data_IF_500344877398
#
_entry.id   IF_500344877398
#
_cell.length_a   1.000
_cell.length_b   1.000
_cell.length_c   1.000
_cell.angle_alpha   90.00
_cell.angle_beta   90.00
_cell.angle_gamma   90.00
#
_symmetry.space_group_name_H-M   'P 1'
#
loop_
_entity.id
_entity.type
_entity.pdbx_description
1 polymer ?
#
# COMPACT_ATOMS: atom_id res chain seq x y z
N UNK A 1 34.35 5.84 -6.25
CA UNK A 1 33.64 5.97 -8.03
C UNK A 1 32.01 5.52 -8.27
N UNK A 2 32.00 4.63 -8.00
CA UNK A 2 30.99 3.43 -8.18
C UNK A 2 29.17 5.07 -7.37
N UNK A 3 29.53 4.90 -6.31
CA UNK A 3 28.88 5.23 -5.63
C UNK A 3 28.39 6.58 -6.46
N UNK A 4 29.36 7.76 -6.58
CA UNK A 4 29.07 8.79 -7.14
C UNK A 4 27.91 9.10 -8.63
N UNK A 5 28.07 8.14 -8.77
CA UNK A 5 28.06 7.89 -10.59
C UNK A 5 26.25 7.29 -10.35
N UNK A 6 25.91 6.62 -9.31
CA UNK A 6 24.73 6.29 -8.83
C UNK A 6 24.19 7.82 -8.75
N UNK A 7 24.09 8.19 -7.63
CA UNK A 7 23.44 9.37 -7.27
C UNK A 7 23.50 10.60 -7.95
N UNK A 8 24.32 10.40 -8.96
CA UNK A 8 24.36 11.30 -10.36
C UNK A 8 22.96 10.64 -11.12
N UNK A 9 22.74 9.84 -11.85
CA UNK A 9 21.76 8.71 -12.43
C UNK A 9 20.45 9.59 -11.63
N UNK A 10 20.30 8.83 -10.33
CA UNK A 10 18.99 9.53 -9.39
C UNK A 10 19.03 10.75 -9.52
N UNK A 11 19.80 11.69 -9.70
CA UNK A 11 19.51 13.12 -9.56
C UNK A 11 18.75 13.47 -11.05
N UNK A 12 19.33 12.91 -12.63
CA UNK A 12 18.96 13.10 -13.48
C UNK A 12 17.99 12.26 -13.79
N UNK A 13 16.98 11.30 -13.20
CA UNK A 13 15.77 10.81 -13.42
C UNK A 13 15.49 11.68 -12.60
N UNK A 14 14.84 12.24 -11.44
CA UNK A 14 14.26 13.11 -10.56
C UNK A 14 14.32 14.40 -11.58
N UNK A 15 15.70 14.82 -12.37
CA UNK A 15 15.39 15.84 -13.06
C UNK A 15 14.49 15.81 -14.35
N UNK A 16 14.60 14.35 -15.18
CA UNK A 16 13.80 14.35 -16.27
C UNK A 16 12.20 13.88 -16.03
N UNK A 17 12.15 13.35 -14.82
CA UNK A 17 10.43 13.36 -14.69
C UNK A 17 10.13 14.88 -14.30
N UNK A 18 9.29 15.23 -15.56
CA UNK A 18 8.95 16.85 -15.89
C UNK A 18 7.88 16.46 -14.95
N UNK A 19 7.76 17.70 -13.80
CA UNK A 19 7.13 16.95 -12.77
C UNK A 19 5.72 18.65 -13.18
N UNK A 20 5.90 19.58 -14.19
CA UNK A 20 4.93 20.03 -14.57
C UNK A 20 3.39 19.73 -14.93
N UNK A 21 3.58 18.10 -15.58
CA UNK A 21 2.03 17.18 -15.82
C UNK A 21 1.68 17.03 -14.91
N UNK A 22 1.91 17.32 -13.73
CA UNK A 22 1.00 16.43 -12.59
C UNK A 22 0.17 17.64 -11.94
N UNK A 23 0.27 18.87 -11.74
CA UNK A 23 -0.43 19.94 -11.99
C UNK A 23 -1.48 20.09 -13.00
N UNK A 24 -2.63 19.47 -13.44
CA UNK A 24 -3.86 19.34 -13.83
C UNK A 24 -4.40 20.23 -13.74
N UNK A 25 -4.68 21.54 -14.24
CA UNK A 25 -5.53 22.28 -14.36
C UNK A 25 -5.62 23.86 -13.79
N UNK A 26 -4.47 24.16 -13.46
CA UNK A 26 -3.60 25.57 -12.43
C UNK A 26 -2.99 26.15 -13.49
N UNK A 27 -2.88 27.30 -14.61
CA UNK A 27 -1.72 27.82 -14.40
C UNK A 27 -0.57 28.21 -13.77
N UNK A 28 -0.06 27.98 -13.55
CA UNK A 28 1.49 28.27 -12.45
C UNK A 28 1.39 30.25 -12.34
N UNK A 29 0.91 30.58 -11.45
CA UNK A 29 0.85 31.96 -11.51
C UNK A 29 2.27 32.28 -10.94
N UNK A 30 3.08 33.10 -12.55
CA UNK A 30 4.59 33.09 -12.15
C UNK A 30 5.05 34.85 -11.28
N UNK A 31 4.94 34.57 -10.39
CA UNK A 31 4.97 35.77 -9.42
C UNK A 31 6.53 36.78 -9.76
N UNK A 32 7.03 36.45 -10.36
CA UNK A 32 8.17 36.30 -11.15
C UNK A 32 7.88 37.08 -12.40
N UNK A 33 7.10 37.28 -13.17
CA UNK A 33 6.16 38.24 -14.32
C UNK A 33 5.62 39.28 -13.77
N UNK A 34 4.84 38.97 -12.22
CA UNK A 34 3.86 40.19 -12.04
C UNK A 34 5.07 41.22 -10.94
N UNK A 35 6.31 40.99 -10.60
CA UNK A 35 7.08 41.95 -10.24
C UNK A 35 7.73 42.99 -11.38
N UNK A 36 7.33 43.30 -12.56
CA UNK A 36 7.66 44.23 -13.70
C UNK A 36 6.38 45.00 -13.69
N UNK A 37 5.59 44.59 -12.89
CA UNK A 37 3.63 45.92 -13.20
C UNK A 37 3.62 46.09 -11.69
N UNK A 38 4.18 47.40 -10.94
CA UNK A 38 3.82 47.73 -9.56
C UNK A 38 2.18 47.45 -9.41
N UNK A 39 1.98 46.38 -9.45
CA UNK A 39 0.36 45.85 -8.68
C UNK A 39 0.25 45.16 -7.52
N UNK A 40 -0.89 46.29 -6.82
CA UNK A 40 -1.26 45.77 -5.39
C UNK A 40 -1.69 44.10 -5.51
N UNK A 41 -0.77 43.31 -4.57
CA UNK A 41 -1.08 42.22 -4.34
C UNK A 41 -2.29 41.74 -3.31
N UNK A 42 -3.18 41.75 -3.99
CA UNK A 42 -4.50 41.25 -3.22
C UNK A 42 -4.41 39.83 -2.19
N UNK A 43 -3.60 40.26 -1.60
CA UNK A 43 -3.32 39.06 -0.06
C UNK A 43 -4.26 38.59 -0.08
N UNK A 44 -5.72 38.80 0.57
CA UNK A 44 -6.83 38.00 0.57
C UNK A 44 -6.75 36.74 -0.44
N UNK A 45 -7.21 37.03 -2.03
CA UNK A 45 -7.07 36.36 -3.36
C UNK A 45 -5.89 35.38 -2.84
N UNK A 46 -4.52 35.75 -2.55
CA UNK A 46 -2.96 35.00 -2.32
C UNK A 46 -3.44 33.78 -1.18
N UNK A 47 -3.79 34.13 -0.42
CA UNK A 47 -4.14 33.40 1.39
C UNK A 47 -5.53 32.42 0.70
N UNK A 48 -6.20 32.81 0.33
CA UNK A 48 -7.62 32.25 -0.11
C UNK A 48 -6.89 30.88 -0.88
N UNK A 49 -5.97 31.30 -2.30
CA UNK A 49 -5.32 29.98 -2.73
C UNK A 49 -4.40 29.32 -2.44
N UNK A 50 -3.39 29.60 -1.35
CA UNK A 50 -2.67 29.05 -0.68
C UNK A 50 -3.69 27.65 0.57
N UNK A 51 -4.61 28.45 0.84
CA UNK A 51 -5.16 27.72 1.49
C UNK A 51 -5.96 26.56 0.71
N UNK A 52 -6.52 26.49 -0.16
CA UNK A 52 -7.33 25.71 -0.99
C UNK A 52 -5.98 24.54 -1.77
N UNK A 53 -4.93 25.32 -1.94
CA UNK A 53 -3.56 24.47 -2.43
C UNK A 53 -2.95 23.61 -1.59
N UNK A 54 -2.62 23.96 -0.54
CA UNK A 54 -2.32 23.29 1.18
C UNK A 54 -3.38 21.89 1.66
N UNK A 55 -4.85 22.41 1.06
CA UNK A 55 -5.79 21.52 1.61
C UNK A 55 -5.56 20.46 0.43
N UNK A 56 -5.47 20.20 -0.54
CA UNK A 56 -5.03 19.29 -1.69
C UNK A 56 -3.76 18.75 -1.47
N UNK A 57 -3.00 19.35 -1.09
CA UNK A 57 -1.35 18.42 -0.47
C UNK A 57 -1.48 17.68 0.29
N UNK A 58 -2.46 18.32 1.50
CA UNK A 58 -2.86 17.43 2.67
C UNK A 58 -3.82 16.24 2.22
N UNK A 59 -4.50 16.64 1.40
CA UNK A 59 -5.35 15.31 0.98
C UNK A 59 -4.61 14.37 0.13
N UNK A 60 -3.09 14.74 -0.76
CA UNK A 60 -3.27 13.74 -1.17
C UNK A 60 -2.16 12.96 -0.51
N UNK A 61 -1.67 12.86 1.13
CA UNK A 61 -1.70 12.39 2.10
C UNK A 61 -2.68 11.22 2.71
N UNK A 62 -3.75 11.67 2.50
CA UNK A 62 -4.97 10.49 2.85
C UNK A 62 -5.25 11.40 4.41
N UNK A 63 -5.11 12.77 4.24
CA UNK A 63 -5.55 13.59 5.29
C UNK A 63 -6.86 14.07 5.02
N UNK A 64 -8.17 13.34 5.75
CA UNK A 64 -9.20 13.76 5.76
C UNK A 64 -10.02 15.25 6.59
N UNK A 65 -10.59 15.55 5.26
CA UNK A 65 -11.02 16.85 5.76
C UNK A 65 -11.59 17.60 7.02
N UNK A 66 -12.09 16.23 8.10
CA UNK A 66 -12.42 16.80 9.39
C UNK A 66 -11.15 16.36 10.42
N UNK A 67 -10.11 16.17 9.73
CA UNK A 67 -9.07 16.13 10.39
C UNK A 67 -8.43 17.92 10.51
N UNK A 68 -8.75 18.75 9.64
CA UNK A 68 -8.14 19.93 9.10
C UNK A 68 -9.12 21.28 9.61
N UNK A 69 -8.89 21.95 10.32
CA UNK A 69 -9.89 23.14 11.28
C UNK A 69 -8.85 24.30 10.71
N UNK A 70 -9.56 25.36 10.24
CA UNK A 70 -9.07 26.95 9.65
C UNK A 70 -9.67 27.61 10.16
N UNK A 71 -8.85 28.41 10.81
CA UNK A 71 -9.75 29.58 11.27
C UNK A 71 -8.78 31.01 10.38
N UNK A 72 -9.65 32.09 9.98
CA UNK A 72 -9.30 32.59 9.45
C UNK A 72 -8.92 33.86 10.42
N UNK A 73 -8.33 34.55 10.17
CA UNK A 73 -7.72 36.05 10.89
C UNK A 73 -7.65 37.68 10.48
N UNK A 74 -7.83 38.62 10.88
CA UNK A 74 -7.71 39.76 10.26
C UNK A 74 -6.31 40.22 10.92
N UNK A 75 -6.06 40.64 10.06
CA UNK A 75 -4.82 42.34 10.84
C UNK A 75 -5.65 43.04 10.91
N UNK A 76 -4.37 44.01 11.49
CA UNK A 76 -4.31 45.83 12.08
C UNK A 76 -4.53 46.40 10.47
N UNK A 77 -3.81 45.89 9.41
CA UNK A 77 -4.27 46.23 8.22
C UNK A 77 -4.93 45.39 7.40
N UNK A 78 -5.83 45.48 6.38
CA UNK A 78 -7.04 44.57 5.59
C UNK A 78 -6.54 43.22 5.16
N UNK A 79 -5.05 43.21 5.27
CA UNK A 79 -4.57 41.62 5.35
C UNK A 79 -5.15 40.71 5.77
N UNK A 80 -5.76 39.40 4.99
CA UNK A 80 -6.21 38.49 5.25
C UNK A 80 -5.32 37.41 5.59
N UNK A 81 -4.96 36.57 6.47
CA UNK A 81 -4.38 35.51 6.68
C UNK A 81 -5.18 34.44 7.51
N UNK A 82 -4.64 33.15 7.61
CA UNK A 82 -5.09 32.10 8.51
C UNK A 82 -4.69 30.99 9.17
N UNK A 83 -4.68 30.24 9.58
CA UNK A 83 -4.26 29.65 10.69
C UNK A 83 -5.05 28.29 10.52
N UNK A 84 -4.23 26.90 10.32
CA UNK A 84 -5.05 25.73 9.92
C UNK A 84 -4.29 25.06 10.66
N UNK A 85 -5.40 24.00 11.51
CA UNK A 85 -4.31 22.91 12.66
C UNK A 85 -5.28 22.11 11.87
N UNK A 86 -4.05 21.01 11.85
CA UNK A 86 -3.95 19.71 11.10
C UNK A 86 -3.68 18.80 11.92
N UNK A 87 -4.69 17.61 11.77
CA UNK A 87 -4.09 16.20 12.59
C UNK A 87 -3.73 14.97 11.41
N UNK A 88 -2.30 14.56 12.20
CA UNK A 88 -2.34 13.33 10.96
C UNK A 88 -2.35 12.28 11.88
N UNK A 89 -2.45 11.10 11.33
CA UNK A 89 -2.47 9.41 11.74
C UNK A 89 -0.63 9.47 11.57
N UNK A 90 -0.38 9.00 13.14
CA UNK A 90 0.80 8.10 13.24
C UNK A 90 1.59 7.19 12.38
N UNK A 91 1.18 6.98 11.38
CA UNK A 91 1.74 6.22 10.34
C UNK A 91 1.91 7.11 9.13
N UNK A 92 1.91 8.37 9.40
CA UNK A 92 2.46 9.59 8.60
C UNK A 92 3.29 10.23 9.26
N UNK A 93 4.52 10.33 8.71
CA UNK A 93 5.97 11.50 9.42
C UNK A 93 5.39 13.17 8.60
N UNK A 94 5.50 13.71 10.04
CA UNK A 94 5.44 15.15 9.40
C UNK A 94 6.66 16.03 8.85
N UNK A 95 7.65 15.52 8.32
CA UNK A 95 8.71 15.43 7.61
C UNK A 95 8.45 15.21 6.24
N UNK A 96 7.45 14.15 5.44
CA UNK A 96 6.93 14.08 4.52
C UNK A 96 5.97 15.13 3.86
N UNK A 97 4.95 15.62 5.16
CA UNK A 97 4.07 16.75 4.40
C UNK A 97 5.15 17.94 4.83
N UNK A 98 6.16 18.27 5.34
CA UNK A 98 6.97 19.42 5.36
C UNK A 98 7.65 19.35 4.01
N UNK A 99 8.11 18.13 3.24
CA UNK A 99 8.37 18.64 2.28
C UNK A 99 7.30 18.94 0.89
N UNK A 100 6.67 18.33 0.90
CA UNK A 100 5.28 18.50 0.26
C UNK A 100 4.73 20.04 -0.01
N UNK A 101 4.59 20.34 1.34
CA UNK A 101 4.32 21.54 1.41
C UNK A 101 5.26 22.95 1.34
N UNK A 102 6.51 22.66 1.90
CA UNK A 102 7.61 23.69 0.91
C UNK A 102 8.32 23.36 -0.57
N UNK A 103 8.28 22.30 -1.01
CA UNK A 103 7.78 22.22 -2.45
C UNK A 103 6.95 23.15 -2.96
N UNK A 104 5.54 23.19 -2.59
CA UNK A 104 4.55 23.95 -3.24
C UNK A 104 4.64 25.42 -2.79
N UNK A 105 5.13 25.78 -1.68
CA UNK A 105 5.14 27.06 -1.30
C UNK A 105 6.42 27.47 -2.26
N UNK A 106 7.53 26.78 -2.67
CA UNK A 106 8.75 27.44 -3.15
C UNK A 106 8.32 27.66 -4.79
N UNK A 107 7.45 26.97 -5.11
CA UNK A 107 6.99 26.79 -6.77
C UNK A 107 6.03 27.60 -7.02
N UNK A 108 5.17 28.59 -5.55
CA UNK A 108 4.44 29.74 -6.27
C UNK A 108 5.82 31.23 -5.53
N UNK A 109 7.20 30.82 -5.41
CA UNK A 109 7.88 32.22 -4.91
C UNK A 109 7.70 32.87 -3.50
N UNK A 110 7.12 31.75 -2.71
CA UNK A 110 6.84 32.07 -1.07
C UNK A 110 8.01 31.67 -0.37
N UNK A 111 8.14 32.47 0.57
CA UNK A 111 9.37 32.23 1.91
C UNK A 111 8.34 30.83 2.77
N UNK A 112 9.06 30.09 3.15
CA UNK A 112 8.18 29.43 4.36
C UNK A 112 9.28 29.15 5.78
N UNK A 113 8.94 29.23 6.61
CA UNK A 113 9.97 28.82 8.00
C UNK A 113 9.22 27.49 8.82
N UNK A 114 9.95 26.94 9.19
CA UNK A 114 9.30 25.72 9.92
C UNK A 114 9.87 25.80 11.55
N UNK A 115 8.79 25.50 12.63
CA UNK A 115 9.41 25.01 13.99
C UNK A 115 9.08 23.36 14.58
N UNK A 116 9.88 23.16 14.65
CA UNK A 116 9.64 21.39 15.36
C UNK A 116 9.36 21.50 16.80
N UNK A 117 8.47 20.87 17.45
CA UNK A 117 8.61 20.27 18.86
C UNK A 117 9.31 19.00 18.68
N UNK A 118 10.33 19.06 19.39
CA UNK A 118 10.77 17.69 19.33
C UNK A 118 10.11 16.38 20.46
N UNK A 119 9.81 16.90 21.11
CA UNK A 119 8.63 16.20 22.22
C UNK A 119 7.72 15.44 21.80
N UNK A 120 6.67 16.38 20.88
CA UNK A 120 5.36 15.92 20.39
C UNK A 120 5.64 15.49 18.61
N UNK A 121 6.41 15.86 18.32
CA UNK A 121 7.17 15.65 16.52
C UNK A 121 6.00 16.74 15.75
N UNK A 122 5.42 17.21 16.61
CA UNK A 122 4.45 18.48 15.90
C UNK A 122 5.54 19.44 15.10
N UNK A 123 4.48 19.92 13.99
CA UNK A 123 5.49 21.34 13.06
C UNK A 123 4.58 22.21 12.93
N UNK A 124 5.09 23.35 13.20
CA UNK A 124 4.05 24.62 12.66
C UNK A 124 5.27 24.86 11.69
N UNK A 125 4.64 24.89 10.49
CA UNK A 125 4.68 25.91 8.98
C UNK A 125 4.19 27.12 9.27
N UNK A 126 5.25 28.05 8.88
CA UNK A 126 4.55 29.48 8.11
C UNK A 126 5.06 29.55 7.32
N UNK A 127 3.75 29.95 6.53
CA UNK A 127 4.24 30.71 4.90
C UNK A 127 4.30 32.19 5.39
N UNK A 128 5.29 32.72 4.75
CA UNK A 128 5.60 34.70 4.96
C UNK A 128 4.78 35.16 3.91
N UNK A 129 4.10 36.09 4.15
CA UNK A 129 3.51 37.20 2.99
C UNK A 129 4.78 37.81 2.41
N UNK A 130 4.30 38.02 0.90
CA UNK A 130 5.58 38.95 0.38
C UNK A 130 6.00 40.28 0.77
N UNK A 131 7.19 40.61 1.09
CA UNK A 131 7.60 41.63 1.61
C UNK A 131 6.98 42.73 0.58
N UNK A 132 5.93 43.65 0.98
CA UNK A 132 6.02 45.15 0.84
C UNK A 132 7.24 46.06 0.61
N UNK A 133 7.58 47.09 0.19
CA UNK A 133 8.51 47.27 -0.62
C UNK A 133 8.54 48.78 0.50
N UNK A 134 7.78 48.74 1.77
CA UNK A 134 8.01 49.44 2.79
C UNK A 134 9.33 48.51 3.77
N UNK A 135 9.51 47.50 4.01
CA UNK A 135 10.52 46.54 4.83
C UNK A 135 9.72 46.70 6.01
N UNK A 136 8.43 46.70 6.44
CA UNK A 136 7.69 46.85 7.99
C UNK A 136 7.44 45.55 8.15
N UNK A 137 7.73 44.70 9.03
CA UNK A 137 7.07 43.63 9.95
C UNK A 137 6.33 42.73 8.50
N UNK A 138 6.80 41.51 8.14
CA UNK A 138 6.40 40.45 7.49
C UNK A 138 4.77 39.67 8.14
N UNK A 139 4.02 40.03 8.08
CA UNK A 139 3.03 39.24 9.11
C UNK A 139 2.86 37.75 8.00
N UNK A 140 2.96 36.49 8.62
CA UNK A 140 2.76 35.31 8.08
C UNK A 140 1.34 35.47 7.21
N UNK A 141 1.18 34.86 6.01
CA UNK A 141 0.14 34.40 5.31
C UNK A 141 -0.91 33.25 5.56
N UNK A 142 -0.08 32.47 6.16
CA UNK A 142 -0.63 31.46 7.11
C UNK A 142 0.80 30.51 8.00
N UNK A 143 -0.26 30.42 9.07
CA UNK A 143 0.14 29.32 10.39
C UNK A 143 -0.38 27.86 10.29
N UNK A 144 0.51 26.64 10.01
CA UNK A 144 -0.10 25.82 9.77
C UNK A 144 0.61 24.77 10.68
N UNK A 145 -0.08 24.10 11.96
CA UNK A 145 0.06 23.36 13.32
C UNK A 145 -0.45 21.91 12.44
N UNK A 146 0.82 21.31 12.37
CA UNK A 146 0.51 19.88 11.95
C UNK A 146 0.83 18.86 13.49
N UNK A 147 -0.20 18.30 13.78
CA UNK A 147 -0.57 17.45 14.91
C UNK A 147 -0.48 15.71 14.76
N UNK A 148 0.28 15.32 15.39
CA UNK A 148 0.48 13.43 15.13
C UNK A 148 -0.06 13.09 15.99
N UNK A 149 -1.57 12.43 15.76
CA UNK A 149 -2.90 11.56 16.95
C UNK A 149 -2.25 10.16 16.54
N UNK A 150 -2.58 9.21 17.53
CA UNK A 150 -2.70 8.01 17.58
C UNK A 150 -3.56 7.56 17.15
N UNK A 151 -4.82 8.16 17.47
CA UNK A 151 -6.44 7.33 16.99
C UNK A 151 -6.91 7.66 16.21
N UNK A 152 -6.47 8.56 15.04
CA UNK A 152 -7.17 8.70 13.67
C UNK A 152 -6.07 7.54 12.69
N UNK A 153 -7.24 7.37 11.60
CA UNK A 153 -5.93 6.41 10.75
C UNK A 153 -6.96 7.03 9.16
N UNK A 154 -5.87 7.06 8.30
CA UNK A 154 -5.98 6.81 6.88
C UNK A 154 -7.23 5.71 6.21
N UNK A 155 -7.97 5.91 5.50
CA UNK A 155 -8.74 4.88 4.72
C UNK A 155 -7.61 4.82 3.69
N UNK A 156 -6.81 3.64 4.28
CA UNK A 156 -5.81 2.58 3.52
C UNK A 156 -5.94 1.25 3.46
N UNK A 157 -5.64 0.80 2.50
CA UNK A 157 -5.47 -0.95 3.15
C UNK A 157 -4.39 -1.53 2.31
N UNK A 158 -3.90 -2.62 2.07
CA UNK A 158 -3.05 -3.64 1.58
C UNK A 158 -2.81 -4.26 0.51
N UNK A 159 -1.73 -3.71 0.01
CA UNK A 159 -2.24 -3.76 -2.10
C UNK A 159 -0.92 -5.29 -1.81
N UNK A 160 -1.27 -6.40 -2.57
CA UNK A 160 -0.72 -7.41 -2.80
C UNK A 160 -0.71 -7.59 -4.45
N UNK A 161 0.03 -7.41 -4.97
CA UNK A 161 0.17 -6.98 -6.84
C UNK A 161 1.12 -8.01 -7.37
N UNK A 162 0.42 -8.83 -8.28
CA UNK A 162 1.10 -9.93 -8.38
C UNK A 162 1.29 -9.78 -10.52
N UNK A 163 2.21 -9.54 -10.90
CA UNK A 163 2.36 -8.85 -12.16
C UNK A 163 2.62 -10.36 -13.26
N UNK A 164 1.86 -10.61 -13.93
CA UNK A 164 1.71 -11.66 -14.88
C UNK A 164 2.46 -10.98 -16.29
N UNK A 165 2.78 -12.25 -17.24
CA UNK A 165 3.42 -12.10 -18.15
C UNK A 165 4.51 -11.10 -18.81
N UNK A 166 5.58 -11.23 -17.98
CA UNK A 166 6.57 -10.54 -18.02
C UNK A 166 7.63 -10.76 -18.73
N UNK A 167 7.40 -12.10 -19.36
CA UNK A 167 8.22 -12.90 -20.35
C UNK A 167 7.89 -12.14 -21.75
N UNK A 168 6.85 -11.50 -21.36
CA UNK A 168 6.66 -10.28 -23.19
C UNK A 168 6.92 -9.22 -23.02
N UNK A 169 7.90 -8.91 -22.39
CA UNK A 169 8.57 -7.72 -22.24
C UNK A 169 9.69 -7.38 -22.86
N UNK A 170 10.51 -6.89 -23.35
CA UNK A 170 11.66 -6.29 -24.50
C UNK A 170 13.01 -6.09 -23.37
N UNK A 171 13.77 -7.19 -23.29
CA UNK A 171 14.99 -7.09 -22.49
C UNK A 171 15.23 -6.07 -21.95
N UNK A 172 15.76 -5.32 -22.56
CA UNK A 172 15.96 -3.71 -21.87
C UNK A 172 14.89 -3.12 -21.00
N UNK A 173 13.76 -3.32 -21.31
CA UNK A 173 12.19 -2.47 -20.92
C UNK A 173 12.45 -3.92 -19.31
N UNK A 174 12.82 -4.84 -19.49
CA UNK A 174 12.40 -6.09 -18.55
C UNK A 174 13.39 -5.50 -17.50
N UNK A 175 14.73 -5.20 -17.46
CA UNK A 175 16.00 -4.60 -16.66
C UNK A 175 15.92 -3.70 -15.67
N UNK A 176 15.11 -2.69 -16.69
CA UNK A 176 14.35 -1.40 -15.77
C UNK A 176 13.80 -1.69 -14.89
N UNK A 177 12.40 -2.76 -15.38
CA UNK A 177 10.84 -3.55 -14.51
C UNK A 177 11.79 -4.41 -13.00
N UNK A 178 12.99 -5.06 -13.56
CA UNK A 178 13.36 -5.64 -12.21
C UNK A 178 14.47 -4.61 -11.37
N UNK A 179 15.23 -3.48 -11.79
CA UNK A 179 15.87 -2.78 -11.32
C UNK A 179 14.89 -1.53 -10.35
N UNK A 180 13.29 -1.25 -10.91
CA UNK A 180 12.52 -1.25 -9.67
C UNK A 180 12.00 -1.51 -8.38
N UNK A 181 11.50 -1.47 -7.47
CA UNK A 181 11.01 -2.11 -6.14
C UNK A 181 10.57 -3.00 -5.87
N UNK A 182 11.06 -4.20 -4.81
CA UNK A 182 10.67 -5.09 -4.69
C UNK A 182 8.86 -5.07 -3.92
N UNK A 183 8.42 -4.63 -4.23
CA UNK A 183 7.05 -4.66 -3.93
C UNK A 183 5.97 -5.69 -4.87
N UNK A 184 6.27 -6.01 -5.47
CA UNK A 184 5.78 -6.98 -6.53
C UNK A 184 5.97 -7.91 -6.59
N UNK A 185 5.29 -8.90 -6.99
CA UNK A 185 5.14 -10.44 -7.37
C UNK A 185 4.70 -10.84 -8.27
N UNK A 186 5.83 -11.52 -9.29
CA UNK A 186 5.86 -12.40 -10.50
C UNK A 186 5.19 -13.48 -10.33
N UNK A 187 3.77 -13.95 -11.35
CA UNK A 187 3.57 -15.16 -11.45
C UNK A 187 3.94 -15.73 -13.08
N UNK A 188 4.49 -16.52 -13.22
CA UNK A 188 4.54 -17.64 -14.37
C UNK A 188 3.96 -18.47 -14.42
N UNK A 189 3.40 -19.34 -16.06
CA UNK A 189 2.36 -20.57 -16.22
C UNK A 189 4.10 -21.57 -16.06
N UNK A 190 3.76 -22.91 -15.66
CA UNK A 190 4.46 -23.75 -15.99
C UNK A 190 5.50 -24.14 -17.13
N UNK A 191 6.39 -23.56 -17.35
CA UNK A 191 6.82 -23.60 -19.15
C UNK A 191 8.25 -23.91 -18.98
N UNK A 192 8.80 -24.35 -19.16
CA UNK A 192 10.10 -24.97 -19.43
C UNK A 192 11.36 -23.50 -19.49
N UNK A 193 10.17 -23.27 -20.90
CA UNK A 193 11.26 -21.77 -21.55
C UNK A 193 11.12 -20.81 -20.79
N UNK A 194 10.51 -20.45 -19.39
CA UNK A 194 10.26 -19.48 -18.37
C UNK A 194 11.75 -19.46 -17.44
N UNK A 195 12.34 -20.99 -17.47
CA UNK A 195 12.83 -21.29 -15.99
C UNK A 195 14.02 -20.12 -15.94
N UNK A 196 14.34 -19.95 -16.73
CA UNK A 196 15.84 -18.98 -17.08
C UNK A 196 15.21 -17.43 -16.57
N UNK A 197 14.46 -16.97 -16.76
CA UNK A 197 13.71 -15.73 -16.65
C UNK A 197 13.30 -16.00 -14.68
N UNK A 198 12.82 -17.24 -14.70
CA UNK A 198 12.66 -17.02 -12.87
C UNK A 198 13.20 -17.09 -12.53
N UNK A 199 14.89 -17.77 -12.76
CA UNK A 199 16.10 -18.30 -11.93
C UNK A 199 16.53 -16.77 -11.63
N UNK A 200 16.69 -15.90 -12.74
CA UNK A 200 17.08 -14.39 -12.72
C UNK A 200 16.83 -13.55 -12.01
N UNK A 201 14.91 -13.22 -11.61
CA UNK A 201 13.99 -12.92 -10.89
C UNK A 201 14.87 -13.36 -9.53
N UNK A 202 14.59 -14.86 -9.07
CA UNK A 202 14.85 -15.31 -7.99
C UNK A 202 16.08 -14.61 -7.35
N UNK A 203 17.40 -15.06 -8.33
CA UNK A 203 18.87 -14.41 -7.35
C UNK A 203 18.49 -12.70 -7.31
N UNK A 204 18.03 -12.19 -8.31
CA UNK A 204 17.57 -10.76 -7.63
C UNK A 204 16.62 -10.34 -6.46
N UNK A 205 16.33 -11.52 -5.91
CA UNK A 205 15.25 -11.60 -4.46
C UNK A 205 13.89 -11.18 -4.58
N UNK A 206 13.72 -10.94 -5.87
CA UNK A 206 12.37 -10.79 -6.77
C UNK A 206 11.29 -11.96 -6.41
N UNK A 207 9.88 -11.93 -5.35
CA UNK A 207 8.97 -13.35 -5.06
C UNK A 207 8.40 -13.30 -6.37
N UNK A 208 8.59 -14.89 -6.65
CA UNK A 208 8.17 -15.54 -8.06
C UNK A 208 6.82 -16.66 -7.50
N UNK A 209 5.80 -16.71 -8.05
CA UNK A 209 5.36 -17.49 -8.06
C UNK A 209 5.00 -18.84 -9.51
N UNK A 210 4.26 -19.44 -9.08
CA UNK A 210 3.87 -20.22 -10.58
C UNK A 210 2.40 -20.65 -10.59
N UNK A 211 2.13 -20.06 -11.36
CA UNK A 211 0.55 -20.20 -11.79
C UNK A 211 0.52 -22.21 -12.26
N UNK A 212 -0.37 -22.73 -11.26
CA UNK A 212 -0.33 -24.62 -11.48
C UNK A 212 -2.06 -24.46 -12.08
N UNK A 213 -2.53 -25.14 -12.70
CA UNK A 213 -3.71 -25.42 -13.14
C UNK A 213 -4.25 -26.62 -12.99
N UNK A 214 -5.56 -26.77 -12.61
CA UNK A 214 -6.76 -27.77 -12.85
C UNK A 214 -7.68 -28.10 -13.88
N UNK A 215 -7.73 -29.20 -14.72
CA UNK A 215 -8.54 -29.13 -15.85
C UNK A 215 -9.36 -30.22 -15.24
N UNK A 216 -10.12 -30.48 -16.40
CA UNK A 216 -11.07 -31.73 -16.40
C UNK A 216 -10.36 -33.24 -16.95
N UNK A 217 -10.91 -34.36 -16.70
CA UNK A 217 -10.34 -35.76 -16.33
C UNK A 217 -10.05 -35.66 -17.96
N UNK A 218 -10.57 -35.13 -19.23
CA UNK A 218 -9.62 -35.58 -20.08
C UNK A 218 -8.83 -34.48 -20.93
N UNK A 219 -8.77 -33.39 -20.21
CA UNK A 219 -7.63 -32.21 -20.33
C UNK A 219 -6.50 -32.74 -19.65
N UNK A 220 -5.36 -32.63 -21.00
CA UNK A 220 -4.36 -32.95 -20.98
C UNK A 220 -3.04 -32.12 -20.72
N UNK A 221 -3.73 -30.69 -20.84
CA UNK A 221 -2.84 -29.87 -21.00
C UNK A 221 -2.61 -29.16 -19.43
N UNK A 222 -3.82 -29.75 -18.62
CA UNK A 222 -3.72 -28.79 -17.15
C UNK A 222 -2.40 -29.31 -16.68
N UNK A 223 -1.73 -29.15 -15.35
CA UNK A 223 -0.92 -29.30 -14.73
C UNK A 223 -1.36 -30.69 -13.72
N UNK A 224 -2.55 -30.45 -13.57
CA UNK A 224 -3.66 -31.48 -12.44
C UNK A 224 -5.26 -31.78 -13.29
N UNK A 225 -5.65 -32.91 -13.08
CA UNK A 225 -7.06 -33.29 -13.24
C UNK A 225 -7.51 -33.83 -12.37
N UNK A 226 -9.10 -33.44 -12.76
CA UNK A 226 -10.20 -34.28 -11.57
C UNK A 226 -10.11 -35.50 -12.12
N UNK A 227 -9.86 -36.44 -10.99
CA UNK A 227 -10.04 -37.80 -10.91
C UNK A 227 -8.61 -38.77 -11.33
N UNK A 228 -7.50 -37.55 -11.03
CA UNK A 228 -6.31 -37.99 -11.07
C UNK A 228 -5.98 -38.78 -9.74
N UNK A 229 -5.21 -40.29 -10.02
CA UNK A 229 -4.97 -41.35 -8.84
C UNK A 229 -3.84 -40.64 -7.86
N UNK A 230 -4.42 -40.35 -6.82
CA UNK A 230 -3.18 -40.44 -5.27
C UNK A 230 -2.12 -40.35 -5.61
N UNK A 231 -1.73 -41.42 -6.20
CA UNK A 231 -0.32 -41.59 -6.46
C UNK A 231 0.45 -41.07 -7.50
N UNK A 232 -0.80 -41.07 -8.41
CA UNK A 232 0.26 -39.61 -9.79
C UNK A 232 -0.07 -38.21 -9.45
N UNK A 233 -1.02 -37.77 -8.72
CA UNK A 233 -1.06 -36.78 -7.79
C UNK A 233 0.71 -36.73 -7.15
N UNK A 234 0.82 -37.57 -6.57
CA UNK A 234 2.25 -37.46 -5.75
C UNK A 234 2.94 -37.07 -6.45
N UNK A 235 3.30 -38.39 -7.23
CA UNK A 235 4.54 -38.11 -8.28
C UNK A 235 4.86 -36.91 -8.83
N UNK A 236 3.62 -36.02 -9.50
CA UNK A 236 2.87 -35.15 -10.27
C UNK A 236 3.84 -33.74 -9.62
N UNK A 237 3.25 -33.81 -8.41
CA UNK A 237 3.64 -33.00 -7.17
C UNK A 237 5.10 -32.85 -6.93
N UNK A 238 5.88 -33.98 -6.63
CA UNK A 238 7.11 -33.56 -6.42
C UNK A 238 8.13 -33.53 -7.83
N UNK A 239 7.57 -33.79 -8.97
CA UNK A 239 8.08 -33.73 -10.07
C UNK A 239 8.08 -31.64 -10.23
N UNK A 240 7.13 -31.42 -10.07
CA UNK A 240 7.21 -30.10 -10.06
C UNK A 240 7.89 -29.27 -9.23
N UNK A 241 7.79 -29.68 -7.55
CA UNK A 241 8.62 -29.27 -6.59
C UNK A 241 10.26 -29.05 -6.79
N UNK A 242 10.38 -30.27 -7.77
CA UNK A 242 12.20 -30.58 -7.96
C UNK A 242 11.84 -29.89 -9.41
N UNK A 243 11.24 -29.50 -9.87
CA UNK A 243 11.34 -28.37 -11.45
C UNK A 243 12.03 -27.08 -10.87
N UNK A 244 11.32 -26.78 -9.46
CA UNK A 244 11.22 -25.46 -8.81
C UNK A 244 11.65 -24.81 -7.69
N UNK A 245 12.61 -25.86 -7.69
CA UNK A 245 13.25 -25.83 -6.03
C UNK A 245 13.49 -24.60 -5.50
N UNK A 246 13.63 -23.25 -5.75
CA UNK A 246 13.55 -21.72 -5.19
C UNK A 246 12.07 -21.42 -4.86
N UNK A 247 11.08 -21.89 -5.08
CA UNK A 247 9.75 -21.31 -5.30
C UNK A 247 8.96 -21.65 -4.02
N UNK A 248 8.49 -20.70 -3.33
CA UNK A 248 8.07 -20.86 -1.88
C UNK A 248 6.24 -20.73 -2.17
N UNK A 249 5.85 -19.96 -3.56
CA UNK A 249 4.10 -19.72 -3.67
C UNK A 249 3.62 -20.13 -4.80
N UNK A 250 2.55 -21.09 -4.97
CA UNK A 250 2.01 -21.36 -6.12
C UNK A 250 0.36 -20.78 -5.99
N UNK A 251 0.05 -20.17 -7.08
CA UNK A 251 -1.52 -20.19 -7.48
C UNK A 251 -2.24 -21.51 -7.95
N UNK A 252 -3.21 -22.03 -7.73
CA UNK A 252 -4.33 -22.89 -8.27
C UNK A 252 -5.04 -22.93 -8.88
N UNK A 253 -5.31 -22.54 -9.96
CA UNK A 253 -6.10 -21.74 -10.78
C UNK A 253 -7.11 -23.37 -11.67
N UNK A 254 -8.73 -22.95 -12.18
CA UNK A 254 -8.82 -23.75 -12.51
C UNK A 254 -8.86 -23.53 -14.47
N UNK A 255 -8.34 -24.43 -15.31
CA UNK A 255 -8.06 -23.87 -16.89
C UNK A 255 -9.17 -23.40 -17.43
N UNK A 256 -10.62 -23.83 -16.84
CA UNK A 256 -11.82 -23.15 -17.11
C UNK A 256 -13.07 -23.44 -16.07
N UNK A 257 -14.24 -22.08 -16.47
CA UNK A 257 -14.70 -21.99 -15.40
C UNK A 257 -16.28 -23.45 -15.07
N UNK A 258 -16.07 -24.19 -16.11
CA UNK A 258 -16.38 -25.37 -16.07
C UNK A 258 -15.94 -26.54 -14.95
N UNK A 259 -14.91 -26.66 -15.20
CA UNK A 259 -13.68 -27.26 -13.77
C UNK A 259 -14.80 -27.33 -12.57
N UNK A 260 -15.26 -28.56 -12.28
CA UNK A 260 -16.36 -28.40 -10.96
C UNK A 260 -15.21 -28.25 -9.64
N UNK A 261 -15.90 -27.56 -8.38
CA UNK A 261 -14.69 -27.61 -7.22
C UNK A 261 -14.98 -29.52 -6.56
N UNK A 262 -13.57 -29.56 -6.71
CA UNK A 262 -13.37 -31.32 -6.65
C UNK A 262 -12.48 -31.08 -5.31
N UNK A 263 -12.79 -32.57 -4.12
CA UNK A 263 -11.63 -32.65 -3.65
C UNK A 263 -9.86 -32.49 -4.16
N UNK A 264 -9.67 -32.85 -5.04
CA UNK A 264 -8.26 -32.95 -5.24
C UNK A 264 -7.57 -31.56 -5.04
N UNK A 265 -8.43 -30.69 -4.91
CA UNK A 265 -7.74 -29.32 -5.22
C UNK A 265 -7.15 -29.09 -3.86
N UNK A 266 -7.79 -29.62 -2.95
CA UNK A 266 -7.47 -30.27 -1.27
C UNK A 266 -6.20 -31.01 -1.29
N UNK A 267 -6.26 -31.86 -2.24
CA UNK A 267 -5.21 -32.89 -1.95
C UNK A 267 -3.80 -32.18 -2.55
N UNK A 268 -3.77 -31.38 -3.59
CA UNK A 268 -2.63 -30.98 -3.66
C UNK A 268 -2.11 -29.79 -3.32
N UNK A 269 -3.35 -29.06 -2.85
CA UNK A 269 -2.51 -28.42 -1.71
C UNK A 269 -1.76 -28.95 -0.60
N UNK A 270 -2.18 -30.15 0.01
CA UNK A 270 -1.66 -30.69 1.22
C UNK A 270 -0.41 -31.16 0.68
N UNK A 271 -0.46 -31.70 -0.32
CA UNK A 271 0.89 -32.61 -1.08
C UNK A 271 1.87 -31.49 -1.10
N UNK A 272 1.55 -30.61 -2.25
CA UNK A 272 2.68 -29.22 -1.81
C UNK A 272 3.34 -28.38 -0.72
N UNK A 273 2.07 -28.73 0.09
CA UNK A 273 2.50 -28.22 1.67
C UNK A 273 3.58 -29.33 2.45
N UNK A 274 4.10 -30.78 2.29
CA UNK A 274 5.14 -31.38 2.64
C UNK A 274 5.88 -31.13 1.79
N UNK A 275 5.88 -30.65 0.72
CA UNK A 275 7.41 -30.38 0.11
C UNK A 275 7.94 -28.70 0.39
N UNK A 276 6.82 -28.00 1.19
CA UNK A 276 7.79 -26.67 1.10
C UNK A 276 6.93 -26.13 0.59
N UNK A 277 5.97 -25.86 -0.44
CA UNK A 277 5.54 -24.92 -1.11
C UNK A 277 4.07 -24.79 -0.56
N UNK A 278 3.77 -23.24 -0.83
CA UNK A 278 2.20 -23.25 -0.33
C UNK A 278 1.77 -22.44 -1.22
N UNK A 279 0.50 -23.66 -1.29
CA UNK A 279 -0.39 -23.32 -2.97
C UNK A 279 -1.64 -22.91 -2.26
N UNK A 280 -2.02 -21.70 -3.49
CA UNK A 280 -3.31 -21.26 -2.70
C UNK A 280 -3.99 -21.11 -4.31
N UNK A 281 -5.51 -20.93 -3.79
CA UNK A 281 -6.55 -21.17 -4.72
C UNK A 281 -6.33 -19.26 -5.32
N UNK A 282 -6.85 -20.04 -6.67
CA UNK A 282 -7.45 -18.47 -7.28
C UNK A 282 -8.45 -17.92 -6.71
N UNK A 283 -9.46 -18.19 -5.99
CA UNK A 283 -10.31 -17.86 -5.25
C UNK A 283 -9.89 -16.68 -4.43
N UNK A 284 -8.50 -16.43 -3.69
CA UNK A 284 -8.19 -15.54 -3.14
C UNK A 284 -7.77 -14.36 -4.30
N UNK A 285 -7.59 -14.03 -5.00
CA UNK A 285 -7.39 -13.06 -5.86
C UNK A 285 -8.59 -12.25 -5.98
N UNK A 286 -8.57 -11.09 -6.02
CA UNK A 286 -9.58 -10.11 -6.42
C UNK A 286 -9.29 -9.78 -7.64
N UNK A 287 -10.52 -9.92 -8.37
CA UNK A 287 -10.93 -9.30 -9.79
C UNK A 287 -11.18 -7.95 -9.97
N UNK A 288 -10.37 -7.17 -10.74
CA UNK A 288 -10.19 -5.68 -10.84
C UNK A 288 -11.15 -5.47 -12.02
N UNK A 289 -11.22 -6.00 -13.21
CA UNK A 289 -11.15 -5.78 -14.79
C UNK A 289 -12.05 -6.85 -14.91
N UNK A 290 -13.10 -6.37 -16.08
CA UNK A 290 -14.06 -7.46 -17.02
C UNK A 290 -13.37 -7.72 -18.13
N UNK A 291 -12.95 -8.62 -19.02
CA UNK A 291 -13.15 -8.93 -20.16
C UNK A 291 -12.76 -7.40 -21.25
N UNK A 292 -13.99 -6.56 -21.00
CA UNK A 292 -13.99 -5.57 -22.28
C UNK A 292 -13.29 -4.42 -21.85
N UNK A 293 -12.55 -4.22 -20.25
CA UNK A 293 -12.19 -3.27 -19.97
C UNK A 293 -10.54 -3.63 -19.88
N UNK A 294 -9.98 -4.85 -20.19
CA UNK A 294 -8.45 -5.34 -20.26
C UNK A 294 -7.97 -4.76 -21.73
N UNK A 295 -8.79 -4.20 -22.50
CA UNK A 295 -8.67 -3.53 -23.64
C UNK A 295 -8.63 -2.49 -24.03
N UNK A 296 -9.07 -1.34 -22.42
CA UNK A 296 -9.55 -0.04 -22.62
C UNK A 296 -8.00 0.73 -22.22
N UNK A 297 -8.12 1.94 -22.91
CA UNK A 297 -7.19 2.69 -23.31
C UNK A 297 -7.02 3.57 -21.95
N UNK A 298 -8.36 3.29 -20.77
CA UNK A 298 -7.94 3.88 -19.86
C UNK A 298 -7.93 2.88 -18.50
N UNK A 299 -7.32 1.44 -19.15
CA UNK A 299 -6.86 0.40 -18.27
C UNK A 299 -6.10 0.62 -16.73
N UNK A 300 -5.12 1.21 -17.03
CA UNK A 300 -4.32 1.52 -16.09
C UNK A 300 -5.25 2.56 -14.76
N UNK A 301 -5.83 3.46 -15.22
CA UNK A 301 -6.72 4.13 -14.35
C UNK A 301 -7.91 3.34 -13.43
N UNK A 302 -8.54 2.63 -14.56
CA UNK A 302 -9.52 1.78 -13.56
C UNK A 302 -9.16 0.97 -12.94
N UNK A 303 -7.74 0.06 -13.16
CA UNK A 303 -7.09 -0.49 -12.30
C UNK A 303 -6.68 0.48 -10.86
N UNK A 304 -6.30 1.28 -10.97
CA UNK A 304 -5.72 2.15 -9.77
C UNK A 304 -7.05 2.61 -8.72
N UNK A 305 -8.34 2.97 -9.69
CA UNK A 305 -9.12 3.49 -8.86
C UNK A 305 -10.40 2.00 -8.08
N UNK A 306 -9.92 1.11 -8.92
CA UNK A 306 -10.33 0.00 -8.19
C UNK A 306 -10.18 -0.81 -6.74
N UNK A 307 -8.66 -0.55 -6.93
CA UNK A 307 -7.29 -0.74 -5.83
C UNK A 307 -7.95 0.24 -4.56
N UNK A 308 -7.59 0.94 -5.02
CA UNK A 308 -8.15 2.25 -4.06
C UNK A 308 -9.67 1.78 -3.18
N UNK A 309 -10.53 1.56 -4.26
CA UNK A 309 -11.91 1.49 -2.78
C UNK A 309 -12.05 0.11 -2.66
N UNK A 310 -11.24 -0.75 -3.16
CA UNK A 310 -11.41 -2.16 -2.38
C UNK A 310 -11.15 -2.40 -1.68
N UNK A 311 -9.35 -2.10 -1.55
CA UNK A 311 -8.93 -1.92 -0.45
C UNK A 311 -9.08 -0.99 0.72
N UNK A 312 -9.77 -0.07 0.62
CA UNK A 312 -10.07 0.95 1.41
C UNK A 312 -11.85 0.19 2.16
N UNK A 313 -12.23 -0.59 1.65
CA UNK A 313 -13.17 -1.40 2.05
C UNK A 313 -12.65 -2.76 2.45
N UNK A 314 -12.26 -3.47 1.88
CA UNK A 314 -12.18 -4.49 2.49
C UNK A 314 -10.86 -4.98 3.44
N UNK A 315 -9.47 -4.14 3.53
CA UNK A 315 -8.63 -3.84 4.24
C UNK A 315 -7.64 -4.40 3.62
N UNK A 316 -7.54 -5.56 2.97
CA UNK A 316 -6.28 -6.42 1.50
C UNK A 316 -7.00 -6.21 0.39
N UNK A 317 -6.15 -6.98 -0.81
CA UNK A 317 -6.59 -6.67 -1.88
C UNK A 317 -5.49 -7.14 -2.34
N UNK A 318 -5.61 -8.30 -3.34
CA UNK A 318 -4.63 -9.52 -3.95
C UNK A 318 -4.95 -9.73 -5.19
N UNK A 319 -3.80 -9.08 -6.03
CA UNK A 319 -4.57 -8.84 -7.61
C UNK A 319 -3.44 -9.66 -8.86
N UNK A 320 -4.01 -10.13 -9.04
CA UNK A 320 -3.46 -10.81 -10.64
C UNK A 320 -3.70 -9.22 -11.38
N UNK A 321 -2.30 -8.93 -12.72
CA UNK A 321 -2.60 -7.81 -13.45
C UNK A 321 -1.25 -8.07 -14.50
N UNK A 322 -2.26 -8.13 -15.84
CA UNK A 322 -2.28 -8.28 -17.19
C UNK A 322 -1.52 -6.84 -17.90
N UNK A 323 0.03 -6.67 -17.95
CA UNK A 323 -0.22 -5.06 -18.05
C UNK A 323 0.94 -5.10 -19.39
N UNK A 324 0.97 -4.71 -20.39
CA UNK A 324 2.30 -4.19 -21.35
C UNK A 324 3.10 -3.56 -20.56
N UNK A 325 4.27 -3.29 -21.52
CA UNK A 325 5.50 -2.52 -20.60
C UNK A 325 5.35 -0.55 -20.39
N UNK A 326 4.59 -0.29 -20.89
CA UNK A 326 3.84 1.17 -20.86
C UNK A 326 3.20 1.28 -20.12
N UNK A 327 1.80 0.24 -19.90
CA UNK A 327 0.97 0.34 -19.45
C UNK A 327 1.20 -0.19 -17.52
N UNK A 328 2.76 -1.13 -17.69
CA UNK A 328 3.48 -1.28 -16.40
C UNK A 328 3.89 0.28 -16.30
N UNK A 329 4.65 0.71 -16.57
CA UNK A 329 5.20 2.13 -16.35
C UNK A 329 4.43 2.83 -15.77
N UNK A 330 3.66 3.95 -16.37
CA UNK A 330 2.51 4.25 -15.99
C UNK A 330 1.69 4.42 -14.89
N UNK A 331 1.54 2.55 -14.69
CA UNK A 331 0.64 1.92 -12.91
C UNK A 331 1.91 2.21 -12.15
N UNK A 332 3.41 1.91 -12.16
CA UNK A 332 4.07 2.25 -11.42
C UNK A 332 4.45 3.70 -10.87
N UNK A 333 4.46 4.74 -11.89
CA UNK A 333 4.13 6.03 -11.46
C UNK A 333 2.87 6.16 -10.31
N UNK A 334 1.84 6.15 -10.83
CA UNK A 334 0.53 6.15 -9.77
C UNK A 334 0.41 5.20 -8.71
N UNK A 335 1.53 4.36 -8.25
CA UNK A 335 1.60 3.78 -6.79
C UNK A 335 2.38 4.02 -6.04
N UNK A 336 3.02 5.12 -6.40
CA UNK A 336 4.10 6.37 -5.58
C UNK A 336 2.95 7.29 -5.02
N UNK A 337 1.40 7.59 -5.32
CA UNK A 337 0.76 8.31 -5.10
C UNK A 337 -0.05 7.48 -4.28
N UNK A 338 -0.40 6.12 -4.31
CA UNK A 338 -1.19 5.07 -3.19
C UNK A 338 -0.26 5.09 -2.23
N UNK A 339 0.96 4.92 -1.79
CA UNK A 339 1.84 5.29 -0.75
C UNK A 339 1.99 6.04 -0.37
N UNK A 340 1.74 7.20 -0.99
CA UNK A 340 1.20 8.74 -0.37
C UNK A 340 -0.24 8.36 0.41
N UNK A 341 -1.27 8.01 -0.10
CA UNK A 341 -2.56 7.82 0.64
C UNK A 341 -2.39 6.94 1.96
N UNK A 342 -1.21 6.41 1.95
CA UNK A 342 -1.18 5.27 3.11
C UNK A 342 -0.88 3.57 2.93
N UNK A 343 -1.69 3.56 1.30
CA UNK A 343 -1.75 1.89 1.10
C UNK A 343 -0.11 1.45 1.18
N UNK A 344 -0.24 0.38 1.97
CA UNK A 344 0.84 -0.78 1.59
C UNK A 344 1.30 -1.76 0.76
N UNK A 345 2.13 -1.94 0.42
CA UNK A 345 2.74 -2.97 -0.48
C UNK A 345 3.50 -3.85 -0.10
N UNK A 346 2.86 -5.52 -0.17
CA UNK A 346 3.72 -6.47 -0.09
C UNK A 346 4.07 -7.40 -0.71
N UNK A 347 4.88 -7.91 -1.15
CA UNK A 347 4.51 -9.18 -2.09
C UNK A 347 3.73 -10.08 -1.40
N UNK A 348 3.44 -11.10 -2.37
CA UNK A 348 2.75 -12.19 -1.82
C UNK A 348 3.22 -13.10 -0.80
N UNK A 349 4.47 -13.60 -1.14
CA UNK A 349 4.87 -14.24 0.03
C UNK A 349 5.02 -13.37 1.24
N UNK A 350 5.39 -12.68 1.50
CA UNK A 350 5.40 -11.70 2.87
C UNK A 350 4.13 -11.54 3.43
N UNK A 351 3.21 -10.97 2.63
CA UNK A 351 2.07 -10.93 2.98
C UNK A 351 1.25 -12.57 3.40
N UNK A 352 1.63 -13.06 2.86
CA UNK A 352 1.04 -14.82 3.24
C UNK A 352 1.87 -15.05 4.75
N UNK A 353 3.15 -14.80 4.93
CA UNK A 353 3.74 -15.03 6.04
C UNK A 353 3.24 -14.03 7.21
N UNK A 354 3.16 -13.33 7.15
CA UNK A 354 2.30 -11.99 8.13
C UNK A 354 0.59 -12.65 8.61
N UNK A 355 0.06 -12.80 7.57
CA UNK A 355 -1.08 -13.97 7.69
C UNK A 355 -1.25 -15.25 8.63
N UNK A 356 -0.22 -16.08 8.07
CA UNK A 356 0.21 -16.81 9.42
C UNK A 356 0.59 -16.69 10.26
N UNK A 357 1.18 -15.36 10.35
CA UNK A 357 1.69 -15.32 12.07
C UNK A 357 0.29 -15.00 12.69
N UNK A 358 -0.34 -13.90 12.00
CA UNK A 358 -1.31 -13.31 12.82
C UNK A 358 -2.68 -14.19 13.11
N UNK A 359 -2.80 -15.41 12.40
CA UNK A 359 -3.55 -16.41 12.46
C UNK A 359 -2.77 -17.51 13.80
N UNK A 360 -1.38 -17.63 13.85
CA UNK A 360 -0.81 -18.18 15.29
C UNK A 360 -1.16 -17.50 16.29
N UNK A 361 -0.68 -15.99 16.60
CA UNK A 361 -0.86 -15.03 17.36
C UNK A 361 -2.32 -15.71 17.69
N UNK A 362 -3.15 -14.90 17.40
CA UNK A 362 -5.02 -15.25 17.55
C UNK A 362 -5.36 -16.54 17.79
N UNK A 363 -4.82 -17.63 17.84
CA UNK A 363 -5.13 -18.67 18.47
C UNK A 363 -4.27 -19.33 19.74
N UNK A 364 -2.96 -18.76 20.01
CA UNK A 364 -2.38 -18.51 21.19
C UNK A 364 -3.11 -17.98 22.08
N UNK A 365 -3.76 -16.80 21.47
CA UNK A 365 -4.63 -15.77 22.88
C UNK A 365 -5.71 -16.81 22.96
N UNK A 366 -6.20 -17.55 22.01
CA UNK A 366 -7.92 -18.06 22.33
C UNK A 366 -7.03 -18.95 23.21
N UNK A 367 -6.31 -19.56 23.15
CA UNK A 367 -5.96 -21.07 23.92
C UNK A 367 -5.83 -20.80 25.70
N UNK A 368 -4.93 -19.33 25.37
CA UNK A 368 -4.91 -18.35 26.87
C UNK A 368 -6.12 -17.88 27.66
N UNK A 369 -7.15 -17.80 26.76
CA UNK A 369 -8.46 -17.17 27.27
C UNK A 369 -9.10 -18.63 27.84
N UNK A 370 -9.34 -19.80 27.39
CA UNK A 370 -9.90 -20.85 27.20
C UNK A 370 -9.11 -21.43 28.64
N UNK A 371 -7.65 -21.67 28.70
CA UNK A 371 -7.31 -21.87 30.06
C UNK A 371 -7.45 -20.97 31.42
N UNK A 372 -7.77 -19.55 31.31
CA UNK A 372 -8.35 -19.00 31.85
C UNK A 372 -9.65 -19.27 32.59
N UNK A 373 -10.45 -19.29 31.77
CA UNK A 373 -11.74 -19.54 31.82
C UNK A 373 -12.10 -21.39 32.57
N UNK A 374 -11.17 -22.08 32.11
CA UNK A 374 -10.96 -23.49 33.23
C UNK A 374 -10.58 -23.07 34.40
N UNK A 375 -9.32 -22.43 34.75
CA UNK A 375 -8.74 -22.36 35.62
C UNK A 375 -10.11 -21.50 36.68
N UNK A 376 -10.48 -20.65 36.37
CA UNK A 376 -11.87 -19.81 37.05
C UNK A 376 -13.19 -20.85 37.37
N UNK A 377 -14.05 -21.92 36.27
CA UNK A 377 -14.41 -22.52 36.68
C UNK A 377 -14.02 -23.71 37.96
N UNK A 378 -12.89 -24.44 37.82
CA UNK A 378 -12.14 -25.06 38.70
C UNK A 378 -12.08 -23.67 40.20
N UNK A 379 -11.98 -23.12 40.11
CA UNK A 379 -11.62 -22.33 41.50
C UNK A 379 -13.13 -21.99 41.96
N UNK A 380 -13.89 -21.66 41.19
CA UNK A 380 -15.21 -21.29 41.35
C UNK A 380 -16.04 -22.77 42.06
N UNK A 381 -15.53 -24.06 41.50
CA UNK A 381 -16.26 -25.67 41.76
C UNK A 381 -15.72 -25.90 43.70
N UNK A 382 -14.44 -25.29 43.55
CA UNK A 382 -13.37 -25.74 44.95
C UNK A 382 -14.23 -24.59 46.22
N UNK A 383 -15.08 -23.28 45.96
CA UNK A 383 -15.54 -22.68 46.72
C UNK A 383 -16.73 -22.59 47.10
N UNK A 384 -17.45 -23.82 46.14
CA UNK A 384 -19.24 -24.31 46.93
C UNK A 384 -19.11 -25.48 47.54
N UNK A 385 -17.95 -26.27 47.69
CA UNK A 385 -17.66 -27.60 48.52
C UNK A 385 -16.57 -27.91 50.11
N UNK A 386 -17.00 -26.27 50.87
CA UNK A 386 -17.15 -26.11 51.64
C UNK A 386 -17.87 -27.01 52.82
N UNK A 387 -18.00 -27.64 53.44
CA UNK A 387 -18.29 -28.51 54.25
C UNK A 387 -19.09 -27.78 55.43
N UNK A 388 -20.37 -27.82 55.70
CA UNK A 388 -21.20 -26.53 56.82
C UNK A 388 -21.04 -28.13 57.89
N UNK A 389 -19.59 -27.40 58.86
CA UNK A 389 -19.70 -27.62 60.70
C UNK A 389 -21.08 -27.49 61.09
N UNK A 390 -21.60 -28.96 61.24
CA UNK A 390 -22.51 -29.03 61.88
C UNK A 390 -22.18 -28.22 63.48
N UNK A 391 -22.57 -27.29 63.85
CA UNK A 391 -22.44 -27.19 65.41
C UNK A 391 -23.41 -28.13 66.66
N UNK A 392 -23.06 -29.01 66.82
CA UNK A 392 -23.69 -29.81 67.89
C UNK A 392 -23.83 -29.11 69.55
N UNK A 393 -25.11 -28.64 69.31
CA UNK A 393 -25.53 -27.79 70.82
C UNK A 393 -25.78 -28.81 72.11
N UNK A 394 -24.55 -28.60 72.94
CA UNK A 394 -24.88 -29.52 74.10
C UNK A 394 -26.12 -28.79 74.90
N UNK A 395 -26.49 -29.46 75.13
CA UNK A 395 -27.84 -28.98 76.48
C UNK A 395 -27.14 -29.63 77.72
N UNK A 396 -27.50 -28.80 78.66
CA UNK A 396 -27.62 -28.72 80.11
C UNK A 396 -28.32 -27.87 80.41
#
# INVERSE_FOLDING_TARGET
MISVLAAAIIVYILFRVDFRKFTSGSNPINLQQENEIGSNIDYGILANRCNREIDSVLYNFGIKKEWITTASKKGSSSAKWFVKDVKIPHDLTTAEINLDLSTYVKSIGLKESVREDIRTTAITFIIDAPQDTSGENTLPLAIINITPVKDIKRDAGTLVLIINQISNFDKDELENILNISNEFSYIFPRNPEEIELQNKLIQMKKDVLVNLTVGANDNFDADFRIGMEEKDLKQRVKSIASDFPSIKSAILSKISKEVPNDPVFGLIINEFRKNGIYVYRDTILTKLLNNTEEDSDNKVKLIVDRLKEKASHSGNVIAVLNLSNDEFVDFYSKTQNLKKLGFKFYTFSHFIDREQERIEKEKEKKEEELKKQLKEKESSKKKTTKPKQTKKSKKK
#
